data_IF_710681161473
#
_entry.id   IF_710681161473
#
_cell.length_a   1.000
_cell.length_b   1.000
_cell.length_c   1.000
_cell.angle_alpha   90.00
_cell.angle_beta   90.00
_cell.angle_gamma   90.00
#
_symmetry.space_group_name_H-M   'P 1'
#
loop_
_entity.id
_entity.type
_entity.pdbx_description
1 polymer ?
#
# COMPACT_ATOMS: atom_id res chain seq x y z
N UNK A 1 11.48 18.71 -6.50
CA UNK A 1 12.35 17.34 -5.85
C UNK A 1 12.88 16.51 -7.13
N UNK A 2 14.06 15.86 -7.05
CA UNK A 2 14.73 15.34 -7.88
C UNK A 2 14.98 13.83 -6.96
N UNK A 3 14.32 12.99 -7.84
CA UNK A 3 15.03 11.54 -7.55
C UNK A 3 16.48 10.95 -7.11
N UNK A 4 16.78 10.78 -6.19
CA UNK A 4 18.55 10.16 -6.39
C UNK A 4 18.63 8.88 -6.95
N UNK A 5 19.36 8.36 -7.75
CA UNK A 5 19.54 6.91 -8.27
C UNK A 5 21.10 6.34 -7.44
N UNK A 6 21.18 5.23 -6.42
CA UNK A 6 22.86 4.78 -5.99
C UNK A 6 22.41 3.46 -6.75
N UNK A 7 23.50 3.13 -7.74
CA UNK A 7 23.66 1.78 -8.04
C UNK A 7 24.14 0.42 -6.81
N UNK A 8 23.44 -0.19 -6.73
CA UNK A 8 24.13 -1.29 -5.24
C UNK A 8 24.93 -2.20 -5.80
N UNK A 9 24.22 -2.84 -7.45
CA UNK A 9 24.94 -3.85 -8.29
C UNK A 9 24.84 -3.43 -9.45
N UNK A 10 25.49 -4.59 -10.50
CA UNK A 10 24.68 -4.18 -12.01
C UNK A 10 23.10 -4.37 -12.19
N UNK A 11 22.58 -4.56 -11.07
CA UNK A 11 20.73 -5.16 -11.55
C UNK A 11 20.36 -4.27 -10.62
N UNK A 12 20.96 -3.54 -8.84
CA UNK A 12 19.76 -3.71 -8.44
C UNK A 12 20.39 -2.07 -8.05
N UNK A 13 19.38 -1.16 -7.92
CA UNK A 13 19.72 0.56 -7.16
C UNK A 13 18.41 0.47 -6.43
N UNK A 14 18.61 1.61 -5.37
CA UNK A 14 18.26 2.59 -4.75
C UNK A 14 17.85 3.87 -5.49
N UNK A 15 16.17 4.23 -5.20
CA UNK A 15 15.78 5.55 -5.78
C UNK A 15 15.30 6.26 -3.81
N UNK A 16 16.25 7.30 -4.00
CA UNK A 16 15.71 7.91 -2.49
C UNK A 16 14.92 9.24 -3.26
N UNK A 17 13.66 9.59 -2.82
CA UNK A 17 12.90 10.28 -2.55
C UNK A 17 11.75 11.04 -1.39
N UNK A 18 10.77 11.32 -1.51
CA UNK A 18 10.32 11.94 -0.50
C UNK A 18 9.91 11.50 0.85
N UNK A 19 9.22 10.05 0.51
CA UNK A 19 8.15 9.07 1.08
C UNK A 19 9.53 8.08 2.17
N UNK A 20 9.52 7.16 1.18
CA UNK A 20 10.75 5.98 1.46
C UNK A 20 11.54 5.82 0.82
N UNK A 21 12.52 4.86 0.96
CA UNK A 21 13.55 4.89 -0.51
C UNK A 21 12.60 3.39 -1.46
N UNK A 22 13.00 3.61 -2.63
CA UNK A 22 12.60 2.35 -4.12
C UNK A 22 13.71 2.12 -3.78
N UNK A 23 13.31 0.37 -3.82
CA UNK A 23 14.30 -0.47 -4.61
C UNK A 23 14.16 -0.90 -6.07
N UNK A 24 14.81 -1.07 -6.72
CA UNK A 24 14.94 -1.44 -8.34
C UNK A 24 15.47 -2.77 -8.36
N UNK A 25 15.10 -3.86 -9.33
CA UNK A 25 15.60 -4.85 -9.51
C UNK A 25 15.34 -4.68 -11.06
N UNK A 26 16.35 -5.15 -12.04
CA UNK A 26 16.60 -4.91 -13.65
C UNK A 26 16.45 -6.48 -13.88
N UNK A 27 15.67 -6.93 -14.40
CA UNK A 27 15.85 -8.29 -15.12
C UNK A 27 15.57 -7.86 -16.91
N UNK A 28 16.28 -9.30 -17.14
CA UNK A 28 15.98 -9.05 -18.84
C UNK A 28 14.53 -9.08 -19.28
N UNK A 29 14.04 -9.02 -18.82
CA UNK A 29 12.61 -8.72 -19.42
C UNK A 29 11.61 -7.24 -19.11
N UNK A 30 12.25 -6.86 -17.96
CA UNK A 30 11.43 -5.71 -17.40
C UNK A 30 12.24 -5.20 -15.67
N UNK A 31 11.44 -4.04 -15.18
CA UNK A 31 12.01 -3.39 -14.46
C UNK A 31 11.08 -3.91 -12.80
N UNK A 32 12.01 -4.17 -11.92
CA UNK A 32 10.53 -4.69 -10.55
C UNK A 32 11.03 -3.70 -9.65
N UNK A 33 9.79 -3.13 -8.89
CA UNK A 33 10.44 -1.98 -8.04
C UNK A 33 9.52 -2.32 -6.27
N UNK A 34 10.46 -2.20 -5.37
CA UNK A 34 9.55 -2.27 -4.19
C UNK A 34 9.77 -0.83 -3.43
N UNK A 35 7.81 -0.87 -3.39
CA UNK A 35 7.41 0.41 -2.81
C UNK A 35 7.04 1.30 -4.38
N UNK A 36 6.47 2.47 -4.36
CA UNK A 36 6.60 3.60 -5.38
C UNK A 36 5.91 5.16 -4.72
N UNK A 37 6.08 5.45 -3.84
CA UNK A 37 6.24 6.67 -3.39
C UNK A 37 4.61 7.11 -3.15
N UNK A 38 4.47 8.57 -3.86
CA UNK A 38 3.52 9.50 -4.09
C UNK A 38 3.05 9.67 -5.63
N UNK A 39 2.21 9.57 -5.96
CA UNK A 39 1.30 9.57 -6.93
C UNK A 39 2.26 11.15 -7.80
N UNK A 40 2.55 12.04 -7.37
CA UNK A 40 3.07 13.44 -8.25
C UNK A 40 4.38 12.60 -8.13
N UNK A 41 5.43 11.83 -7.62
CA UNK A 41 6.24 11.39 -7.89
C UNK A 41 6.70 10.47 -9.07
N UNK A 42 5.60 9.75 -9.25
CA UNK A 42 5.85 8.28 -10.51
C UNK A 42 6.51 8.63 -12.19
N UNK A 43 6.08 10.19 -12.48
CA UNK A 43 6.63 10.38 -13.57
C UNK A 43 8.64 10.84 -13.04
N UNK A 44 8.49 10.96 -12.11
CA UNK A 44 10.64 11.16 -11.76
C UNK A 44 10.98 10.37 -11.76
N UNK A 45 10.23 9.13 -10.99
CA UNK A 45 10.70 8.32 -11.04
C UNK A 45 11.12 7.27 -11.83
N UNK A 46 10.11 7.12 -12.78
CA UNK A 46 9.99 6.93 -14.62
C UNK A 46 11.06 6.97 -15.11
N UNK A 47 11.45 8.73 -14.95
CA UNK A 47 12.58 9.26 -15.21
C UNK A 47 13.94 9.16 -14.78
N UNK A 48 13.66 8.89 -14.08
CA UNK A 48 15.03 8.13 -13.04
C UNK A 48 15.12 6.93 -14.07
N UNK A 49 15.02 6.26 -13.63
CA UNK A 49 15.03 4.70 -14.31
C UNK A 49 15.20 4.67 -15.85
N UNK A 50 14.42 5.59 -16.30
CA UNK A 50 14.97 5.73 -18.05
C UNK A 50 16.34 6.04 -17.95
N UNK A 51 17.45 6.31 -16.94
CA UNK A 51 18.16 6.73 -17.29
C UNK A 51 19.56 6.15 -17.71
N UNK A 52 19.07 4.52 -16.78
CA UNK A 52 20.06 3.69 -17.07
C UNK A 52 19.39 2.20 -17.67
N UNK A 53 18.25 2.07 -17.67
CA UNK A 53 17.47 0.95 -18.26
C UNK A 53 16.38 1.41 -19.50
N UNK A 54 16.00 0.98 -20.72
CA UNK A 54 15.17 0.98 -21.50
C UNK A 54 13.81 -0.11 -21.75
N UNK A 55 13.58 -0.70 -20.28
CA UNK A 55 12.63 -1.59 -20.02
C UNK A 55 10.99 -1.26 -19.38
N UNK A 56 10.27 -2.15 -19.68
CA UNK A 56 9.24 -1.33 -18.97
C UNK A 56 8.94 -1.86 -17.27
N UNK A 57 8.55 -0.82 -16.57
CA UNK A 57 8.09 -1.37 -15.23
C UNK A 57 7.18 -2.07 -15.24
N UNK A 58 7.35 -3.82 -14.51
CA UNK A 58 6.77 -4.72 -15.02
C UNK A 58 5.87 -5.43 -13.92
N UNK A 59 6.34 -4.98 -12.30
CA UNK A 59 6.15 -4.98 -10.96
C UNK A 59 6.20 -3.79 -10.17
N UNK A 60 5.53 -3.97 -9.13
CA UNK A 60 5.37 -3.10 -7.65
C UNK A 60 4.94 -3.95 -7.05
N UNK A 61 6.14 -4.25 -6.14
CA UNK A 61 5.64 -4.82 -4.54
C UNK A 61 5.16 -3.39 -3.62
N UNK A 62 4.30 -3.19 -2.62
CA UNK A 62 4.05 -3.03 -2.02
C UNK A 62 4.21 -3.35 -0.35
N UNK A 63 5.21 -2.76 0.21
CA UNK A 63 5.51 -3.63 1.14
C UNK A 63 5.04 -3.49 2.79
N UNK A 64 4.10 -2.58 2.58
CA UNK A 64 2.84 -2.75 2.96
C UNK A 64 1.95 -1.50 2.61
N UNK A 65 0.91 -1.16 3.36
CA UNK A 65 -0.12 -0.48 3.01
C UNK A 65 -0.25 1.52 2.95
N UNK A 66 1.14 1.51 3.67
CA UNK A 66 0.87 2.43 4.47
C UNK A 66 0.96 3.61 2.72
N UNK A 67 0.44 4.73 2.91
CA UNK A 67 -0.23 6.19 1.96
C UNK A 67 1.56 6.43 1.37
N UNK A 68 2.82 6.47 1.30
CA UNK A 68 4.27 6.50 1.22
C UNK A 68 5.04 5.25 0.31
N UNK A 69 3.97 4.07 0.42
CA UNK A 69 4.42 3.26 -0.16
C UNK A 69 3.68 2.49 -1.34
N UNK A 70 2.63 3.30 -1.01
CA UNK A 70 1.23 2.71 -2.12
C UNK A 70 0.04 3.33 -3.05
N UNK A 71 0.49 4.82 -2.64
CA UNK A 71 -0.33 6.02 -3.44
C UNK A 71 0.44 6.17 -5.25
N UNK A 72 1.75 6.19 -5.42
CA UNK A 72 1.92 5.45 -6.83
C UNK A 72 1.36 4.60 -7.67
N UNK A 73 0.67 3.66 -7.32
CA UNK A 73 -0.35 2.53 -7.88
C UNK A 73 -1.42 3.01 -8.73
N UNK A 74 -1.73 4.18 -8.41
CA UNK A 74 -2.78 4.93 -8.91
C UNK A 74 -2.14 5.30 -10.51
N UNK A 75 -1.02 5.44 -10.51
CA UNK A 75 -0.59 5.75 -12.12
C UNK A 75 -0.19 4.53 -12.26
N UNK A 76 1.11 3.88 -11.84
CA UNK A 76 1.31 2.58 -12.23
C UNK A 76 0.27 1.48 -12.67
N UNK A 77 -0.59 1.25 -11.78
CA UNK A 77 -1.93 0.63 -12.27
C UNK A 77 -2.55 0.85 -13.32
N UNK A 78 -2.69 1.76 -13.85
CA UNK A 78 -3.12 2.57 -14.91
C UNK A 78 -2.51 2.26 -16.49
N UNK A 79 -1.41 2.08 -16.20
CA UNK A 79 -0.04 1.73 -17.02
C UNK A 79 -0.20 0.47 -17.33
N UNK A 80 -0.85 -0.53 -16.57
CA UNK A 80 -0.91 -1.86 -17.04
C UNK A 80 0.36 -2.59 -15.82
N UNK A 81 0.96 -1.81 -15.06
CA UNK A 81 1.90 -2.56 -13.90
C UNK A 81 1.29 -3.51 -13.18
N UNK A 82 1.69 -4.43 -12.29
CA UNK A 82 1.25 -5.68 -11.63
C UNK A 82 1.53 -5.23 -9.98
N UNK A 83 0.71 -5.34 -9.41
CA UNK A 83 0.71 -4.48 -8.29
C UNK A 83 0.84 -5.74 -7.38
N UNK A 84 2.13 -6.08 -6.70
CA UNK A 84 2.09 -7.43 -5.89
C UNK A 84 1.99 -6.45 -4.39
N UNK A 85 1.19 -6.70 -3.61
CA UNK A 85 1.03 -6.94 -2.10
C UNK A 85 2.00 -7.16 -1.45
N UNK A 86 2.54 -6.50 -0.59
CA UNK A 86 3.47 -7.25 0.44
C UNK A 86 3.26 -7.60 1.40
N UNK A 87 1.93 -8.06 1.60
CA UNK A 87 1.43 -8.62 2.94
C UNK A 87 -0.01 -9.34 2.61
N UNK A 88 -0.77 -10.70 2.89
CA UNK A 88 -1.66 -11.24 2.10
C UNK A 88 -1.27 -12.13 1.24
N UNK A 89 -2.52 -13.06 0.63
CA UNK A 89 -2.52 -13.68 -0.30
C UNK A 89 -2.40 -13.30 -1.55
N UNK A 90 -1.55 -14.17 -2.72
CA UNK A 90 -1.48 -13.40 -4.09
C UNK A 90 -3.11 -13.39 -4.45
N UNK A 91 -3.09 -12.23 -5.03
CA UNK A 91 -4.91 -11.53 -5.21
C UNK A 91 -5.30 -10.84 -6.65
N UNK A 92 -6.37 -11.11 -6.93
CA UNK A 92 -6.63 -10.18 -8.44
C UNK A 92 -7.51 -8.93 -8.17
N UNK A 93 -8.31 -8.57 -9.07
CA UNK A 93 -8.65 -7.33 -8.92
C UNK A 93 -10.04 -7.66 -8.17
N UNK A 94 -10.14 -8.90 -8.47
CA UNK A 94 -12.04 -9.43 -7.25
C UNK A 94 -11.43 -9.57 -5.51
N UNK A 95 -10.55 -9.76 -5.54
CA UNK A 95 -9.78 -9.56 -4.13
C UNK A 95 -9.49 -8.46 -3.76
N UNK A 96 -8.95 -7.64 -4.49
CA UNK A 96 -8.66 -6.40 -4.78
C UNK A 96 -10.01 -4.92 -3.92
N UNK A 97 -10.98 -5.62 -5.11
CA UNK A 97 -12.19 -4.86 -4.53
C UNK A 97 -12.70 -5.24 -3.51
N UNK A 98 -12.48 -6.60 -2.93
CA UNK A 98 -13.57 -7.09 -1.79
C UNK A 98 -12.43 -6.55 -0.48
N UNK A 99 -11.32 -6.59 -0.59
CA UNK A 99 -10.54 -5.88 0.49
C UNK A 99 -10.55 -4.19 0.98
N UNK A 100 -11.11 -3.84 -0.33
CA UNK A 100 -11.03 -2.34 -0.66
C UNK A 100 -12.72 -1.67 0.25
N UNK A 101 -13.60 -2.72 -0.50
CA UNK A 101 -14.96 -2.80 0.10
C UNK A 101 -15.07 -2.89 1.98
N UNK A 102 -14.15 -3.95 2.38
CA UNK A 102 -14.27 -4.09 4.24
C UNK A 102 -13.50 -3.12 4.55
N UNK A 103 -12.19 -1.96 3.72
CA UNK A 103 -12.12 -1.07 4.64
C UNK A 103 -12.89 -0.05 4.47
N UNK A 104 -13.38 -0.11 3.72
CA UNK A 104 -14.91 0.78 3.66
C UNK A 104 -15.66 0.72 4.24
N UNK A 105 -16.12 -0.61 4.36
CA UNK A 105 -16.79 -0.79 5.55
C UNK A 105 -16.77 -0.23 6.83
N UNK A 106 -15.67 -0.84 7.06
CA UNK A 106 -14.78 -0.45 9.06
C UNK A 106 -14.42 0.97 9.11
N UNK A 107 -14.08 1.71 7.75
CA UNK A 107 -14.30 3.26 7.86
C UNK A 107 -15.15 4.11 8.50
N UNK A 108 -16.23 3.32 7.79
CA UNK A 108 -17.70 4.53 7.89
C UNK A 108 -18.58 3.82 9.04
N UNK A 109 -17.78 2.84 9.51
CA UNK A 109 -18.76 2.53 10.74
C UNK A 109 -17.89 3.09 11.96
N UNK A 110 -16.37 3.30 11.99
CA UNK A 110 -15.98 4.15 12.85
C UNK A 110 -16.56 4.88 13.00
N UNK A 111 -16.48 5.54 11.83
CA UNK A 111 -17.02 7.66 11.55
C UNK A 111 -18.38 7.66 12.26
N UNK A 112 -19.15 6.50 12.22
CA UNK A 112 -20.59 6.34 12.22
C UNK A 112 -20.67 5.99 13.96
N UNK A 113 -19.96 5.37 15.04
CA UNK A 113 -19.34 5.39 16.13
C UNK A 113 -18.83 6.38 16.86
N UNK A 114 -18.19 7.26 16.53
CA UNK A 114 -16.96 8.45 16.48
C UNK A 114 -18.55 9.64 16.87
N UNK A 115 -19.10 9.46 15.78
CA UNK A 115 -20.19 10.87 15.53
C UNK A 115 -21.12 10.25 16.56
N UNK A 116 -21.70 9.33 16.88
CA UNK A 116 -22.66 8.47 18.21
C UNK A 116 -21.98 9.24 19.27
N UNK A 117 -20.53 9.92 19.63
CA UNK A 117 -20.20 9.71 21.11
C UNK A 117 -19.52 8.47 21.70
N UNK A 118 -19.52 7.14 20.88
CA UNK A 118 -19.05 6.17 21.43
C UNK A 118 -17.20 5.90 22.03
N UNK A 119 -17.24 5.66 23.17
CA UNK A 119 -15.92 5.44 23.31
C UNK A 119 -14.90 4.17 22.44
N UNK A 120 -14.12 4.27 22.71
CA UNK A 120 -12.91 3.27 22.11
C UNK A 120 -13.45 1.97 22.38
N UNK A 121 -13.13 1.66 24.05
CA UNK A 121 -13.71 0.30 24.45
C UNK A 121 -15.34 0.27 24.09
N UNK A 122 -16.38 1.27 23.85
CA UNK A 122 -17.32 0.60 23.59
C UNK A 122 -17.51 0.30 21.66
N UNK A 123 -16.44 1.07 21.13
CA UNK A 123 -16.45 0.47 19.51
C UNK A 123 -15.67 -0.83 19.41
N UNK A 124 -15.17 -1.08 20.02
CA UNK A 124 -14.22 -2.55 19.97
C UNK A 124 -15.17 -3.20 20.48
N UNK A 125 -15.60 -3.29 22.01
CA UNK A 125 -16.86 -4.36 22.17
C UNK A 125 -18.15 -4.66 21.30
N UNK A 126 -18.55 -3.20 20.31
CA UNK A 126 -19.63 -3.49 19.54
C UNK A 126 -18.96 -4.68 18.36
N UNK A 127 -17.49 -4.56 18.16
CA UNK A 127 -16.75 -5.53 16.97
C UNK A 127 -17.67 -5.61 15.58
N UNK A 128 -17.17 -4.35 15.28
CA UNK A 128 -17.74 -3.85 13.77
C UNK A 128 -16.78 -4.73 12.82
N UNK A 129 -15.75 -5.07 12.94
CA UNK A 129 -15.17 -6.22 11.82
C UNK A 129 -15.51 -7.46 12.25
N UNK A 130 -16.11 -8.34 12.63
CA UNK A 130 -16.71 -9.55 13.07
C UNK A 130 -16.83 -10.21 11.41
N UNK A 131 -17.23 -9.54 10.69
CA UNK A 131 -17.63 -10.19 9.33
C UNK A 131 -16.49 -10.02 8.76
N UNK A 132 -15.51 -9.79 8.99
CA UNK A 132 -14.65 -10.12 8.10
C UNK A 132 -12.84 -10.72 8.96
N UNK A 133 -13.07 -11.11 10.05
CA UNK A 133 -12.26 -11.48 11.31
C UNK A 133 -12.05 -12.80 10.46
N UNK A 134 -12.80 -13.99 10.29
CA UNK A 134 -12.56 -15.13 9.66
C UNK A 134 -11.50 -14.95 8.38
N UNK A 135 -11.55 -13.97 7.72
CA UNK A 135 -10.82 -13.52 6.41
C UNK A 135 -9.19 -13.22 6.74
N UNK A 136 -9.61 -12.03 7.27
CA UNK A 136 -8.17 -11.09 7.98
C UNK A 136 -7.80 -10.98 9.54
N UNK A 137 -8.74 -11.35 10.42
CA UNK A 137 -8.53 -10.91 11.45
C UNK A 137 -7.34 -12.10 12.20
N UNK A 138 -7.29 -13.02 11.33
CA UNK A 138 -6.17 -14.19 11.97
C UNK A 138 -4.77 -14.23 11.66
N UNK A 139 -4.19 -12.98 11.73
CA UNK A 139 -2.89 -12.61 11.53
C UNK A 139 -2.16 -12.00 12.39
N UNK A 140 -0.76 -11.17 12.24
CA UNK A 140 -0.08 -11.04 13.15
C UNK A 140 -0.98 -9.52 13.65
N UNK A 141 -1.44 -8.79 13.03
CA UNK A 141 -2.28 -7.55 13.99
C UNK A 141 -4.06 -8.38 14.20
N UNK A 142 -4.62 -8.64 15.49
CA UNK A 142 -5.69 -8.73 16.13
C UNK A 142 -6.41 -7.99 15.69
N UNK A 143 -8.07 -8.44 15.48
CA UNK A 143 -9.15 -7.53 14.79
C UNK A 143 -8.80 -6.00 16.01
N UNK A 144 -9.20 -6.86 17.41
CA UNK A 144 -9.49 -5.24 18.46
C UNK A 144 -7.83 -4.12 17.90
N UNK A 145 -7.16 -4.69 17.72
CA UNK A 145 -5.38 -4.19 17.64
C UNK A 145 -5.84 -3.01 16.17
N UNK A 146 -6.37 -3.86 15.30
CA UNK A 146 -6.65 -3.04 13.77
C UNK A 146 -7.60 -1.65 14.36
N UNK A 147 -9.22 -2.16 14.53
CA UNK A 147 -9.97 -1.37 15.37
C UNK A 147 -9.55 -0.12 15.97
N UNK A 148 -8.37 -0.49 16.94
CA UNK A 148 -8.06 0.40 17.80
C UNK A 148 -7.19 1.76 17.14
N UNK A 149 -6.32 1.36 15.94
CA UNK A 149 -5.29 1.75 14.99
C UNK A 149 -6.43 2.79 13.85
N UNK A 150 -7.57 2.62 13.49
CA UNK A 150 -8.98 3.05 12.69
C UNK A 150 -9.72 4.12 13.66
N UNK A 151 -10.01 3.86 15.12
CA UNK A 151 -10.64 4.79 15.58
C UNK A 151 -9.69 6.08 16.17
N UNK A 152 -8.43 5.63 16.49
CA UNK A 152 -7.89 6.32 16.55
C UNK A 152 -7.12 7.65 15.63
N UNK A 153 -7.29 7.14 14.80
CA UNK A 153 -6.30 7.86 13.67
C UNK A 153 -7.76 8.80 13.36
N UNK A 154 -8.92 8.72 13.08
CA UNK A 154 -10.27 8.90 12.22
C UNK A 154 -11.10 9.73 13.78
N UNK A 155 -10.47 9.76 15.11
CA UNK A 155 -10.78 10.75 15.77
C UNK A 155 -10.15 12.54 16.53
N UNK A 156 -8.92 12.08 15.39
CA UNK A 156 -7.68 13.28 15.13
C UNK A 156 -8.28 14.54 14.71
#
# INVERSE_FOLDING_TARGET
MEIETVPITENIYVLYGRGGNIGVLVGEDGVFLVDDQFTPLTAKIKGAIAKFIDEPIKFVINTHWHFDHTDGNKNLGKEGVVILLGHGEITDCTGLVEYRNMLRVVHATTLTAIASGKTLEEFIASDPTAAFDEKWGETFLEPAAFQTIVYRDLSR
#
